data_IF_973239567141
#
_entry.id   IF_973239567141
#
_cell.length_a   1.000
_cell.length_b   1.000
_cell.length_c   1.000
_cell.angle_alpha   90.00
_cell.angle_beta   90.00
_cell.angle_gamma   90.00
#
_symmetry.space_group_name_H-M   'P 1'
#
loop_
_entity.id
_entity.type
_entity.pdbx_description
1 polymer ?
#
# COMPACT_ATOMS: atom_id res chain seq x y z
N UNK A 1 4.62 -8.99 -9.31
CA UNK A 1 5.64 -8.90 -10.55
C UNK A 1 6.79 -8.27 -9.82
N UNK A 2 7.67 -8.60 -9.39
CA UNK A 2 8.67 -7.66 -8.98
C UNK A 2 9.87 -7.33 -10.35
N UNK A 3 9.83 -6.11 -10.26
CA UNK A 3 11.13 -5.83 -10.93
C UNK A 3 12.73 -5.70 -10.51
N UNK A 4 13.15 -6.31 -10.02
CA UNK A 4 14.43 -5.84 -9.29
C UNK A 4 15.58 -5.39 -10.26
N UNK A 5 15.96 -3.71 -10.35
CA UNK A 5 17.08 -3.23 -11.43
C UNK A 5 16.94 -1.56 -10.75
N UNK A 6 18.12 -1.48 -10.43
CA UNK A 6 18.90 0.10 -10.27
C UNK A 6 18.38 1.14 -10.90
N UNK A 7 18.92 0.89 -12.15
CA UNK A 7 17.72 1.28 -13.55
C UNK A 7 16.49 1.27 -13.84
N UNK A 8 15.56 0.75 -13.31
CA UNK A 8 14.06 0.46 -13.17
C UNK A 8 13.33 1.81 -11.86
N UNK A 9 14.31 2.73 -11.05
CA UNK A 9 13.82 3.63 -10.00
C UNK A 9 13.89 4.37 -11.05
N UNK A 10 12.58 5.15 -10.64
CA UNK A 10 12.23 6.90 -11.14
C UNK A 10 13.24 7.89 -10.55
N UNK A 11 13.29 8.47 -11.90
CA UNK A 11 13.93 9.84 -10.78
C UNK A 11 13.58 10.73 -10.48
N UNK A 12 11.86 10.50 -10.18
CA UNK A 12 11.01 11.83 -9.68
C UNK A 12 9.60 11.04 -9.72
N UNK A 13 9.19 11.44 -8.60
CA UNK A 13 7.97 10.61 -8.57
C UNK A 13 6.88 12.04 -8.41
N UNK A 14 5.48 11.97 -8.43
CA UNK A 14 4.80 13.37 -8.36
C UNK A 14 3.43 12.49 -7.94
N UNK A 15 3.27 12.70 -6.33
CA UNK A 15 1.97 12.42 -5.49
C UNK A 15 0.85 13.04 -5.38
N UNK A 16 0.38 13.46 -6.83
CA UNK A 16 -1.13 14.60 -6.51
C UNK A 16 -1.97 14.23 -5.87
N UNK A 17 -3.10 14.37 -4.98
CA UNK A 17 -3.78 13.79 -4.32
C UNK A 17 -5.27 14.44 -5.25
N UNK A 18 -5.24 15.08 -5.89
CA UNK A 18 -6.04 15.61 -7.10
C UNK A 18 -6.11 14.46 -8.29
N UNK A 19 -5.28 13.72 -8.59
CA UNK A 19 -5.80 12.94 -9.04
C UNK A 19 -6.02 11.73 -8.68
N UNK A 20 -6.61 11.58 -7.26
CA UNK A 20 -7.02 10.28 -6.72
C UNK A 20 -8.29 10.71 -6.33
N UNK A 21 -9.10 11.79 -6.44
CA UNK A 21 -10.26 12.10 -6.15
C UNK A 21 -11.81 11.53 -6.70
N UNK A 22 -11.11 10.93 -8.09
CA UNK A 22 -12.36 10.29 -8.95
C UNK A 22 -12.39 8.92 -8.64
N UNK A 23 -11.44 8.33 -8.10
CA UNK A 23 -11.80 7.14 -7.81
C UNK A 23 -12.63 6.53 -6.96
N UNK A 24 -13.12 5.22 -7.08
CA UNK A 24 -14.28 4.95 -6.97
C UNK A 24 -14.03 3.69 -5.79
N UNK A 25 -15.30 4.41 -4.65
CA UNK A 25 -14.94 3.73 -3.08
C UNK A 25 -14.24 2.51 -2.84
N UNK A 26 -14.40 1.77 -3.64
CA UNK A 26 -14.30 0.24 -3.75
C UNK A 26 -12.33 0.19 -4.12
N UNK A 27 -12.21 0.99 -5.28
CA UNK A 27 -11.18 0.75 -5.59
C UNK A 27 -9.77 1.85 -4.74
N UNK A 28 -10.43 2.78 -4.14
CA UNK A 28 -9.74 3.20 -3.12
C UNK A 28 -9.84 2.16 -1.46
N UNK A 29 -11.08 1.65 -1.11
CA UNK A 29 -10.69 0.56 -0.43
C UNK A 29 -9.79 -0.67 -0.38
N UNK A 30 -9.84 -1.45 -1.34
CA UNK A 30 -8.79 -2.32 -1.89
C UNK A 30 -7.39 -1.49 -2.19
N UNK A 31 -7.17 -0.49 -2.72
CA UNK A 31 -5.37 0.33 -3.44
C UNK A 31 -5.55 0.37 -1.75
N UNK A 32 -6.14 0.67 -0.73
CA UNK A 32 -5.54 1.45 0.65
C UNK A 32 -5.20 0.50 1.61
N UNK A 33 -6.00 -1.24 1.26
CA UNK A 33 -5.39 -1.85 1.97
C UNK A 33 -4.52 -2.89 1.42
N UNK A 34 -4.31 -2.72 0.35
CA UNK A 34 -3.13 -3.71 -0.23
C UNK A 34 -1.50 -2.49 0.57
N UNK A 35 -1.67 -0.66 0.44
CA UNK A 35 -1.17 0.06 1.51
C UNK A 35 -0.59 -0.35 2.57
N UNK A 36 -1.75 -0.97 3.59
CA UNK A 36 -1.74 -1.54 4.74
C UNK A 36 -0.81 -2.55 5.00
N UNK A 37 -1.32 -3.37 3.68
CA UNK A 37 -0.36 -4.74 3.95
C UNK A 37 0.95 -4.91 3.62
N UNK A 38 1.27 -4.13 2.61
CA UNK A 38 2.42 -4.09 2.36
C UNK A 38 3.47 -3.02 3.68
N UNK A 39 2.72 -2.11 4.24
CA UNK A 39 3.45 -1.26 5.55
C UNK A 39 3.54 -2.54 6.73
N UNK A 40 2.78 -3.61 6.93
CA UNK A 40 2.54 -4.52 7.80
C UNK A 40 3.92 -5.15 7.90
N UNK A 41 3.92 -5.65 6.30
CA UNK A 41 4.53 -6.55 5.85
C UNK A 41 6.09 -6.08 6.25
N UNK A 42 6.44 -4.90 5.76
CA UNK A 42 7.50 -4.13 5.84
C UNK A 42 8.01 -4.09 7.71
N UNK A 43 7.24 -4.21 8.32
CA UNK A 43 7.73 -3.82 9.72
C UNK A 43 8.65 -5.59 10.47
N UNK A 44 7.49 -6.28 9.78
CA UNK A 44 8.17 -7.73 9.99
C UNK A 44 8.40 -8.90 9.22
N UNK A 45 9.88 -8.24 8.42
CA UNK A 45 10.51 -8.45 7.34
C UNK A 45 11.69 -8.83 7.40
N UNK A 46 12.18 -9.82 7.30
CA UNK A 46 13.87 -10.37 8.05
C UNK A 46 14.87 -9.14 7.89
N UNK A 47 14.80 -8.23 6.55
CA UNK A 47 15.55 -7.07 6.76
C UNK A 47 14.88 -5.80 7.74
N UNK A 48 14.35 -5.84 8.30
CA UNK A 48 13.78 -4.43 8.61
C UNK A 48 14.83 -3.70 9.39
N UNK A 49 14.68 -2.45 9.37
CA UNK A 49 15.80 -1.65 9.63
C UNK A 49 15.17 -0.02 10.13
N UNK A 50 15.79 0.85 11.04
CA UNK A 50 15.25 1.51 11.94
C UNK A 50 14.45 2.96 10.81
N UNK A 51 14.68 3.05 9.63
CA UNK A 51 14.23 3.90 8.53
C UNK A 51 12.98 3.11 8.45
N UNK A 52 13.43 1.84 7.99
CA UNK A 52 11.73 1.40 7.48
C UNK A 52 10.92 0.88 8.25
N UNK A 53 11.03 0.51 9.57
CA UNK A 53 10.24 0.69 10.49
C UNK A 53 9.38 2.29 10.68
N UNK A 54 10.43 3.03 11.23
CA UNK A 54 9.65 4.14 11.18
C UNK A 54 9.00 4.86 9.99
N UNK A 55 9.10 4.55 9.12
CA UNK A 55 8.23 4.79 7.78
C UNK A 55 6.92 4.23 7.93
N UNK A 56 7.12 2.82 7.73
CA UNK A 56 6.10 2.40 7.79
C UNK A 56 5.21 1.86 9.20
N UNK A 57 5.50 1.82 10.22
CA UNK A 57 4.76 2.13 11.20
C UNK A 57 4.00 4.07 11.40
N UNK A 58 4.50 4.73 10.90
CA UNK A 58 4.05 6.26 10.59
C UNK A 58 2.71 5.49 8.89
N UNK A 59 2.92 4.93 7.98
CA UNK A 59 2.07 4.72 7.11
C UNK A 59 0.83 4.11 7.79
N UNK A 60 1.31 2.85 8.77
CA UNK A 60 0.01 2.04 9.42
C UNK A 60 -1.21 3.17 9.71
N UNK A 61 -0.31 3.98 10.30
CA UNK A 61 -1.13 5.00 11.49
C UNK A 61 -1.88 5.72 11.12
N UNK A 62 -1.21 6.63 9.99
CA UNK A 62 -2.23 7.23 9.17
C UNK A 62 -3.34 6.79 7.98
N UNK A 63 -2.64 5.34 7.44
CA UNK A 63 -3.33 4.46 7.07
C UNK A 63 -4.84 3.95 7.73
N UNK A 64 -4.98 3.46 9.03
CA UNK A 64 -5.88 3.42 9.78
C UNK A 64 -6.55 4.89 9.95
N UNK A 65 -6.27 5.81 9.80
CA UNK A 65 -6.71 6.99 10.44
C UNK A 65 -7.57 8.06 8.70
N UNK A 66 -7.05 7.69 8.05
CA UNK A 66 -7.35 8.40 6.84
C UNK A 66 -8.46 7.35 5.53
N UNK A 67 -7.53 6.18 5.57
CA UNK A 67 -8.62 5.46 4.47
C UNK A 67 -9.99 4.97 4.86
N UNK A 68 -10.54 5.01 6.11
CA UNK A 68 -12.44 5.16 6.01
C UNK A 68 -12.66 6.51 5.71
N UNK A 69 -11.99 7.64 5.76
CA UNK A 69 -12.49 9.10 5.31
C UNK A 69 -12.33 9.05 4.49
N UNK A 70 -11.23 8.79 2.88
CA UNK A 70 -11.09 8.65 1.75
C UNK A 70 -12.29 7.32 1.23
N UNK A 71 -12.60 6.55 1.51
CA UNK A 71 -13.28 5.22 1.04
C UNK A 71 -15.06 6.60 1.33
N UNK A 72 -15.14 6.52 2.57
CA UNK A 72 -16.88 6.91 2.87
C UNK A 72 -16.83 8.46 1.73
N UNK A 73 -15.89 9.22 2.06
CA UNK A 73 -15.73 10.59 1.05
C UNK A 73 -15.01 10.67 -0.01
N UNK A 74 -14.79 10.35 -0.78
CA UNK A 74 -13.38 10.52 -1.74
C UNK A 74 -13.26 11.80 -2.05
N UNK A 75 -13.96 12.97 -1.88
CA UNK A 75 -13.61 14.61 -2.21
C UNK A 75 -12.91 15.15 -0.89
N UNK A 76 -12.33 14.11 0.52
CA UNK A 76 -11.84 14.34 1.53
C UNK A 76 -10.78 14.68 0.98
N UNK A 77 -10.32 15.95 0.93
CA UNK A 77 -8.66 16.01 0.14
C UNK A 77 -7.14 15.88 0.68
N UNK A 78 -8.02 16.13 2.79
CA UNK A 78 -6.92 16.07 3.59
C UNK A 78 -7.12 14.29 3.67
N UNK A 79 -8.00 13.66 3.53
CA UNK A 79 -7.74 12.02 3.71
C UNK A 79 -6.85 12.01 2.39
N UNK A 80 -7.24 12.39 1.42
CA UNK A 80 -6.22 11.49 -0.68
C UNK A 80 -5.09 12.07 -0.12
N UNK A 81 -4.66 13.52 0.51
CA UNK A 81 -3.08 13.22 1.10
C UNK A 81 -2.70 12.85 1.91
N UNK A 82 -3.06 12.54 2.54
CA UNK A 82 -2.17 11.78 3.73
C UNK A 82 -2.23 10.20 3.34
N UNK A 83 -3.40 9.66 2.70
CA UNK A 83 -3.34 8.41 1.75
C UNK A 83 -2.15 8.35 1.21
N UNK A 84 -1.82 9.62 0.34
CA UNK A 84 -0.52 10.09 -0.43
C UNK A 84 0.95 9.89 -0.03
N UNK A 85 0.50 10.24 1.12
CA UNK A 85 2.41 9.94 1.66
C UNK A 85 2.56 8.50 2.47
N UNK A 86 1.18 8.76 3.05
CA UNK A 86 1.41 6.55 3.43
C UNK A 86 1.82 6.13 2.28
N UNK A 87 1.32 6.02 1.10
CA UNK A 87 1.89 5.12 0.14
C UNK A 87 3.39 5.27 0.14
N UNK A 88 3.47 6.66 -0.37
CA UNK A 88 4.80 7.32 -0.91
C UNK A 88 5.86 6.73 0.14
N UNK A 89 5.57 6.86 1.79
CA UNK A 89 6.51 6.31 2.87
C UNK A 89 6.43 4.63 2.79
N UNK A 90 5.38 3.91 2.83
CA UNK A 90 5.72 2.73 2.71
C UNK A 90 6.38 2.36 1.09
N UNK A 91 6.26 2.89 0.28
CA UNK A 91 6.76 2.59 -1.13
C UNK A 91 8.67 2.94 -0.65
N UNK A 92 8.81 4.17 0.10
CA UNK A 92 10.58 3.28 0.63
C UNK A 92 10.40 2.13 1.42
N UNK A 93 9.66 2.16 2.30
CA UNK A 93 10.09 0.97 3.28
C UNK A 93 10.08 -0.34 2.78
N UNK A 94 9.17 -0.95 1.62
CA UNK A 94 9.25 -1.81 1.07
C UNK A 94 10.08 -2.38 -0.12
N UNK A 95 10.49 -0.89 -0.71
CA UNK A 95 11.20 -1.09 -1.32
C UNK A 95 12.94 -1.62 -1.11
N UNK A 96 13.02 -1.01 0.40
CA UNK A 96 14.44 -1.99 0.44
C UNK A 96 14.40 -3.32 1.69
N UNK A 97 13.66 -3.70 2.36
CA UNK A 97 13.22 -4.76 2.88
C UNK A 97 12.42 -6.25 2.38
N UNK A 98 12.08 -5.29 1.31
CA UNK A 98 10.99 -6.18 0.15
C UNK A 98 9.60 -6.58 0.76
N UNK A 99 8.85 -7.75 0.97
CA UNK A 99 7.40 -8.12 1.39
C UNK A 99 7.44 -9.45 1.50
N UNK A 100 6.43 -9.93 2.36
CA UNK A 100 5.87 -10.91 3.57
C UNK A 100 5.20 -12.15 2.26
N UNK A 101 4.90 -13.20 3.04
CA UNK A 101 3.93 -14.19 2.67
C UNK A 101 2.56 -13.89 1.75
N UNK A 102 2.03 -12.48 2.43
CA UNK A 102 1.14 -12.49 2.14
C UNK A 102 1.12 -11.93 0.43
N UNK A 103 1.80 -11.15 -0.19
CA UNK A 103 2.06 -10.62 -1.41
C UNK A 103 2.72 -12.15 -2.27
N UNK A 104 3.41 -12.86 -1.55
CA UNK A 104 3.52 -14.37 -2.36
C UNK A 104 2.55 -14.98 -2.91
N UNK A 105 1.65 -14.61 -1.83
CA UNK A 105 0.20 -16.08 -2.30
C UNK A 105 -0.80 -15.30 -2.95
N UNK A 106 -1.16 -13.45 -2.95
CA UNK A 106 -1.69 -12.87 -3.57
C UNK A 106 -1.08 -12.79 -5.36
N UNK A 107 0.27 -13.02 -5.49
CA UNK A 107 0.63 -12.97 -7.13
C UNK A 107 0.28 -14.47 -7.41
N UNK A 108 0.15 -15.92 -6.84
CA UNK A 108 -0.07 -16.39 -7.16
C UNK A 108 -1.32 -16.52 -8.07
N UNK A 109 -2.48 -16.33 -6.89
CA UNK A 109 -4.06 -16.69 -7.04
C UNK A 109 -4.15 -15.70 -8.18
N UNK A 110 -4.02 -14.12 -7.98
CA UNK A 110 -4.08 -13.21 -9.36
C UNK A 110 -3.31 -13.93 -10.65
N UNK A 111 -2.43 -14.90 -10.86
CA UNK A 111 -2.05 -15.18 -11.95
C UNK A 111 -2.90 -16.46 -12.22
N UNK A 112 -3.72 -17.30 -11.24
CA UNK A 112 -4.42 -18.26 -11.79
C UNK A 112 -5.37 -18.36 -12.26
N UNK A 113 -6.46 -17.09 -11.29
CA UNK A 113 -7.70 -16.62 -11.15
C UNK A 113 -7.81 -15.40 -11.88
N UNK A 114 -6.80 -14.74 -12.89
CA UNK A 114 -7.19 -13.36 -13.33
C UNK A 114 -8.06 -12.27 -12.70
N UNK A 115 -8.05 -12.34 -10.80
CA UNK A 115 -8.79 -11.41 -10.44
C UNK A 115 -7.76 -10.39 -9.99
N UNK A 116 -8.05 -9.36 -9.62
CA UNK A 116 -7.68 -7.99 -9.31
C UNK A 116 -7.09 -8.36 -8.04
N UNK A 117 -5.38 -7.77 -8.19
CA UNK A 117 -4.15 -8.00 -7.14
C UNK A 117 -5.11 -8.08 -6.01
N UNK A 118 -6.20 -6.98 -5.78
CA UNK A 118 -6.34 -5.89 -4.64
C UNK A 118 -7.42 -6.76 -4.08
N UNK A 119 -7.99 -7.55 -4.18
CA UNK A 119 -9.58 -8.28 -3.98
C UNK A 119 -8.95 -8.87 -2.47
N UNK A 120 -7.61 -9.71 -2.62
CA UNK A 120 -7.81 -10.73 -1.69
C UNK A 120 -7.05 -9.79 0.01
N UNK A 121 -6.47 -8.88 -0.53
CA UNK A 121 -5.78 -8.15 0.89
C UNK A 121 -7.02 -7.47 1.90
N UNK A 122 -8.18 -7.35 1.54
CA UNK A 122 -9.32 -7.11 2.29
C UNK A 122 -10.14 -8.78 2.99
N UNK A 123 -9.74 -9.60 2.18
CA UNK A 123 -10.39 -11.30 2.52
C UNK A 123 -9.55 -11.64 3.59
N UNK A 124 -7.74 -11.80 3.38
CA UNK A 124 -6.97 -12.28 4.00
C UNK A 124 -6.90 -11.95 5.23
N UNK A 125 -6.82 -10.28 5.35
CA UNK A 125 -6.68 -9.71 6.77
C UNK A 125 -8.18 -9.86 7.02
N UNK A 126 -9.00 -10.80 7.20
CA UNK A 126 -10.38 -11.07 7.97
C UNK A 126 -10.01 -12.69 8.31
N UNK A 127 -9.09 -13.20 7.89
CA UNK A 127 -8.52 -14.40 8.30
C UNK A 127 -7.29 -14.94 8.99
N UNK A 128 -7.22 -13.74 9.87
CA UNK A 128 -6.22 -13.91 10.65
C UNK A 128 -6.80 -13.28 12.33
#
# INVERSE_FOLDING_TARGET
>A
MIMVDTNSLAAVTVNDPELMISKPASLTAATGMDALTHAVEAVVANGAMDVTDATALYAIRQIFEYLPRAVKHGNDIEAREQMCYSCFLNGIAFSNVGLGNVHAMAHQLGGLYGLPHRVWYKEMVDVQ
#
